data_IF_790698704501
#
_entry.id   IF_790698704501
#
_cell.length_a   1.000
_cell.length_b   1.000
_cell.length_c   1.000
_cell.angle_alpha   90.00
_cell.angle_beta   90.00
_cell.angle_gamma   90.00
#
_symmetry.space_group_name_H-M   'P 1'
#
loop_
_entity.id
_entity.type
_entity.pdbx_description
1 polymer ?
#
# COMPACT_ATOMS: atom_id res chain seq x y z
N UNK A 1 -7.60 8.58 -8.87
CA UNK A 1 -6.50 7.88 -9.12
C UNK A 1 -5.73 8.37 -8.26
N UNK A 2 -5.09 10.01 -8.28
CA UNK A 2 -4.36 10.39 -7.14
C UNK A 2 -4.54 10.47 -5.91
N UNK A 3 -5.73 11.00 -5.66
CA UNK A 3 -6.48 10.83 -4.02
C UNK A 3 -5.93 9.52 -3.19
N UNK A 4 -5.96 8.43 -3.90
CA UNK A 4 -5.58 7.05 -3.66
C UNK A 4 -4.25 6.95 -3.06
N UNK A 5 -3.48 7.44 -3.84
CA UNK A 5 -1.98 7.88 -4.00
C UNK A 5 -1.50 8.31 -2.50
N UNK A 6 -2.16 9.90 -2.51
CA UNK A 6 -1.80 10.66 -1.92
C UNK A 6 -2.72 10.09 -0.42
N UNK A 7 -3.44 9.45 -0.07
CA UNK A 7 -3.74 8.30 1.09
C UNK A 7 -2.60 7.43 1.39
N UNK A 8 -2.60 7.00 0.52
CA UNK A 8 -1.36 5.73 0.73
C UNK A 8 -0.51 6.51 0.97
N UNK A 9 0.52 6.83 0.48
CA UNK A 9 1.68 7.79 0.73
C UNK A 9 1.50 8.52 2.23
N UNK A 10 0.32 9.23 2.60
CA UNK A 10 -0.03 9.49 3.88
C UNK A 10 0.24 8.36 5.27
N UNK A 11 -0.51 7.40 4.34
CA UNK A 11 -0.47 6.08 5.60
C UNK A 11 1.06 5.57 6.04
N UNK A 12 1.73 5.41 4.84
CA UNK A 12 3.03 4.91 4.94
C UNK A 12 3.20 5.61 5.67
N UNK A 13 3.46 7.26 5.14
CA UNK A 13 4.64 8.39 6.10
C UNK A 13 4.42 8.16 7.23
N UNK A 14 3.00 7.81 8.12
CA UNK A 14 2.97 7.50 9.74
C UNK A 14 2.90 6.90 10.44
N UNK A 15 3.38 5.70 9.31
CA UNK A 15 4.12 4.21 10.26
C UNK A 15 5.56 4.49 10.54
N UNK A 16 6.12 5.36 10.20
CA UNK A 16 7.51 6.31 10.53
C UNK A 16 8.34 4.95 10.07
N UNK A 17 8.07 3.91 9.36
CA UNK A 17 9.48 2.49 9.55
C UNK A 17 10.36 2.96 7.68
N UNK A 18 9.67 2.85 7.25
CA UNK A 18 10.25 3.44 5.36
C UNK A 18 9.77 4.75 5.03
N UNK A 19 11.15 4.99 4.20
CA UNK A 19 11.60 6.70 3.65
C UNK A 19 10.18 6.79 2.73
N UNK A 20 9.25 7.27 2.30
CA UNK A 20 8.56 7.69 1.40
C UNK A 20 8.31 9.30 1.07
N UNK A 21 8.26 9.39 -0.13
CA UNK A 21 8.33 11.23 -0.26
C UNK A 21 6.78 11.87 0.41
N UNK A 22 6.96 12.97 1.26
CA UNK A 22 6.04 13.65 1.75
C UNK A 22 4.85 14.15 1.23
N UNK A 23 3.96 13.84 0.50
CA UNK A 23 2.37 13.95 0.31
C UNK A 23 1.68 15.62 0.42
N UNK A 24 1.96 16.54 -0.48
CA UNK A 24 1.78 17.79 -0.24
C UNK A 24 -0.14 17.85 -0.66
N UNK A 25 -0.39 17.69 -2.11
CA UNK A 25 -1.89 17.72 -2.84
C UNK A 25 -1.85 17.59 -3.89
N UNK A 26 -2.92 16.87 -4.28
CA UNK A 26 -3.64 16.49 -5.45
C UNK A 26 -4.11 17.88 -5.85
N UNK A 27 -3.93 18.15 -7.76
CA UNK A 27 -4.58 19.86 -7.90
C UNK A 27 -5.23 18.79 -9.64
N UNK A 28 -5.72 19.70 -10.20
CA UNK A 28 -6.60 18.98 -11.67
C UNK A 28 -5.54 19.62 -12.32
N UNK A 29 -5.08 19.68 -13.63
CA UNK A 29 -4.29 19.81 -14.48
C UNK A 29 -5.28 20.70 -15.66
N UNK A 30 -4.91 21.89 -16.01
CA UNK A 30 -5.93 22.81 -17.52
C UNK A 30 -5.06 22.05 -18.38
N UNK A 31 -6.90 21.49 -18.88
CA UNK A 31 -6.44 20.69 -20.52
C UNK A 31 -7.42 19.54 -20.14
N UNK A 32 -7.44 18.59 -18.57
CA UNK A 32 -8.09 17.44 -18.33
C UNK A 32 -7.07 16.87 -17.15
N UNK A 33 -7.34 15.46 -16.03
CA UNK A 33 -6.50 14.99 -15.43
C UNK A 33 -6.15 15.64 -14.38
N UNK A 34 -5.00 15.05 -13.57
CA UNK A 34 -4.99 15.39 -12.36
C UNK A 34 -3.48 15.41 -11.70
N UNK A 35 -2.95 15.93 -11.08
CA UNK A 35 -1.50 16.37 -10.59
C UNK A 35 -1.27 15.68 -8.96
N UNK A 36 -0.35 14.72 -8.80
CA UNK A 36 0.28 14.74 -7.75
C UNK A 36 1.02 15.72 -7.45
N UNK A 37 1.12 16.45 -6.04
CA UNK A 37 2.54 17.18 -5.81
C UNK A 37 2.69 16.81 -4.63
N UNK A 38 4.44 16.11 -4.46
CA UNK A 38 5.23 15.87 -3.29
C UNK A 38 6.64 16.07 -2.82
N UNK A 39 6.89 15.50 -1.87
CA UNK A 39 8.25 16.27 -1.38
C UNK A 39 9.02 15.34 -2.81
N UNK A 40 10.32 16.11 -3.02
CA UNK A 40 11.21 15.52 -4.11
C UNK A 40 12.36 14.80 -3.26
N UNK A 41 12.68 13.60 -4.22
CA UNK A 41 13.40 12.96 -2.91
C UNK A 41 14.89 12.70 -4.14
N UNK A 42 16.28 13.14 -4.17
CA UNK A 42 17.39 12.60 -4.32
C UNK A 42 17.37 11.13 -4.44
N UNK A 43 16.98 10.41 -5.50
CA UNK A 43 17.03 8.91 -5.13
C UNK A 43 18.50 8.85 -5.64
N UNK A 44 18.74 7.47 -5.17
CA UNK A 44 20.28 6.73 -5.56
C UNK A 44 19.81 4.98 -5.80
N UNK A 45 20.92 4.56 -5.84
CA UNK A 45 21.08 3.26 -5.99
C UNK A 45 21.09 3.04 -4.68
N UNK A 46 20.85 1.95 -4.09
CA UNK A 46 20.88 1.49 -2.56
C UNK A 46 21.28 0.00 -2.56
N UNK A 47 22.88 0.15 -2.95
CA UNK A 47 23.75 -0.94 -3.52
C UNK A 47 24.78 -1.36 -2.05
N UNK A 48 24.53 -0.34 -1.29
CA UNK A 48 24.41 -1.32 0.64
C UNK A 48 23.78 -1.18 1.42
N UNK A 49 22.19 -0.79 1.38
CA UNK A 49 21.37 -0.21 1.71
C UNK A 49 19.96 -1.38 1.66
N UNK A 50 20.02 -2.27 1.14
CA UNK A 50 18.70 -3.46 0.58
C UNK A 50 18.58 -4.08 1.93
N UNK A 51 19.50 -4.24 2.59
CA UNK A 51 19.02 -5.53 3.77
C UNK A 51 18.01 -4.71 4.67
N UNK A 52 19.34 -3.22 4.98
CA UNK A 52 17.99 -2.26 5.64
C UNK A 52 16.71 -1.91 5.30
N UNK A 53 16.27 -1.65 3.79
CA UNK A 53 15.07 -1.49 3.74
C UNK A 53 14.67 -3.06 3.73
N UNK A 54 14.93 -3.84 3.62
CA UNK A 54 14.13 -5.30 4.00
C UNK A 54 13.47 -5.07 5.34
N UNK A 55 14.66 -4.88 6.38
CA UNK A 55 14.09 -4.80 7.68
C UNK A 55 13.00 -3.27 7.68
N UNK A 56 13.13 -2.19 7.15
CA UNK A 56 11.87 -1.40 7.13
C UNK A 56 10.80 -2.49 6.49
N UNK A 57 10.37 -2.49 5.56
CA UNK A 57 9.53 -3.26 4.51
C UNK A 57 8.63 -3.87 5.76
N UNK A 58 9.75 -4.88 6.41
CA UNK A 58 9.27 -5.67 7.34
C UNK A 58 8.20 -5.32 8.64
N UNK A 59 8.90 -3.97 9.17
CA UNK A 59 8.11 -3.75 10.11
C UNK A 59 7.03 -2.99 9.63
N UNK A 60 6.97 -2.01 8.33
CA UNK A 60 5.78 -1.27 8.08
C UNK A 60 4.58 -2.62 7.70
N UNK A 61 5.29 -3.81 7.56
CA UNK A 61 3.81 -4.59 7.11
C UNK A 61 3.63 -5.02 8.49
N UNK A 62 4.20 -4.89 9.78
CA UNK A 62 3.72 -5.46 11.03
C UNK A 62 3.02 -4.51 11.93
N UNK A 63 3.06 -3.00 11.48
CA UNK A 63 2.64 -1.96 11.99
C UNK A 63 0.54 -2.15 12.10
N UNK A 64 0.29 -2.51 11.08
CA UNK A 64 -1.54 -2.58 10.78
C UNK A 64 -1.44 -3.69 11.27
N UNK A 65 -0.63 -4.88 11.51
CA UNK A 65 -0.79 -6.18 13.15
C UNK A 65 -0.99 -5.75 14.41
N UNK A 66 0.48 -4.81 14.34
CA UNK A 66 0.45 -4.58 16.13
C UNK A 66 -0.77 -3.50 16.50
N UNK A 67 -1.00 -2.33 15.39
CA UNK A 67 -2.46 -1.72 16.02
C UNK A 67 -3.78 -2.47 15.94
N UNK A 68 -4.11 -3.61 15.40
CA UNK A 68 -5.04 -4.35 15.27
C UNK A 68 -5.01 -5.24 16.51
N UNK A 69 -3.87 -5.63 16.66
CA UNK A 69 -3.95 -6.53 18.35
C UNK A 69 -4.06 -5.53 19.35
N UNK A 70 -3.59 -4.36 19.29
CA UNK A 70 -3.52 -3.34 20.17
C UNK A 70 -5.51 -2.86 20.53
N UNK A 71 -5.78 -2.88 19.06
CA UNK A 71 -7.45 -2.20 19.09
C UNK A 71 -8.29 -3.49 19.57
N UNK A 72 -8.05 -4.62 19.50
CA UNK A 72 -8.84 -6.07 20.25
C UNK A 72 -8.44 -5.51 21.46
N UNK A 73 -7.00 -5.55 22.16
CA UNK A 73 -7.06 -5.58 23.19
C UNK A 73 -7.49 -4.35 24.66
N UNK A 74 -7.49 -2.98 23.75
CA UNK A 74 -8.51 -1.95 24.40
C UNK A 74 -9.73 -2.15 24.02
N UNK A 75 -10.79 -2.91 23.17
CA UNK A 75 -12.17 -3.24 23.03
C UNK A 75 -12.72 -4.36 24.52
N UNK A 76 -11.55 -4.84 25.28
CA UNK A 76 -11.68 -5.96 26.04
C UNK A 76 -11.94 -5.19 27.42
N UNK A 77 -11.83 -4.05 27.34
CA UNK A 77 -11.37 -2.95 28.61
C UNK A 77 -12.32 -2.10 29.05
N UNK A 78 -12.99 -2.54 30.17
CA UNK A 78 -14.07 -1.35 30.35
C UNK A 78 -13.26 -0.31 31.49
N UNK A 79 -14.12 1.19 30.70
CA UNK A 79 -13.79 2.08 31.15
C UNK A 79 -12.59 2.98 30.85
N UNK A 80 -12.30 2.36 29.33
CA UNK A 80 -11.21 3.79 28.45
C UNK A 80 -12.23 4.45 27.67
N UNK A 81 -12.09 5.72 28.09
CA UNK A 81 -12.65 6.34 27.02
C UNK A 81 -12.35 6.26 25.65
N UNK A 82 -13.42 6.80 24.80
CA UNK A 82 -12.96 6.34 23.27
C UNK A 82 -12.07 7.23 22.86
N UNK A 83 -10.68 7.01 22.71
CA UNK A 83 -9.86 7.35 22.29
C UNK A 83 -9.97 8.10 20.78
N UNK A 84 -10.29 8.99 20.44
CA UNK A 84 -10.48 9.15 18.95
C UNK A 84 -9.55 8.62 18.05
N UNK A 85 -10.38 7.59 17.00
CA UNK A 85 -9.06 6.90 16.29
C UNK A 85 -8.34 7.50 14.88
N UNK A 86 -7.10 7.58 15.34
CA UNK A 86 -6.39 8.84 14.40
C UNK A 86 -5.80 7.68 13.07
N UNK A 87 -6.30 6.22 12.66
CA UNK A 87 -6.02 5.49 11.98
C UNK A 87 -7.05 4.37 11.93
N UNK A 88 -7.76 3.82 11.06
CA UNK A 88 -8.72 2.97 10.80
C UNK A 88 -7.67 1.66 11.01
N UNK A 89 -7.43 0.50 11.23
CA UNK A 89 -7.20 -0.85 11.30
C UNK A 89 -7.50 -1.42 9.52
N UNK A 90 -6.87 -1.96 9.25
CA UNK A 90 -7.03 -2.60 8.43
C UNK A 90 -6.98 -4.35 8.18
N UNK A 91 -7.75 -5.12 8.05
CA UNK A 91 -7.78 -6.18 8.51
C UNK A 91 -6.98 -7.61 7.00
N UNK A 92 -7.68 -6.71 6.14
CA UNK A 92 -6.61 -7.03 4.29
C UNK A 92 -5.49 -6.64 4.10
N UNK A 93 -5.19 -7.17 3.10
CA UNK A 93 -3.78 -6.55 2.44
C UNK A 93 -4.34 -5.15 1.65
N UNK A 94 -3.88 -3.85 2.01
CA UNK A 94 -3.91 -2.90 1.21
C UNK A 94 -4.13 -1.59 1.87
N UNK A 95 -4.88 -0.63 1.78
CA UNK A 95 -5.10 0.71 2.41
C UNK A 95 -6.53 0.41 2.74
N UNK A 96 -7.13 1.20 3.68
CA UNK A 96 -8.11 1.56 3.99
C UNK A 96 -9.15 2.65 2.72
N UNK A 97 -7.88 2.97 1.63
CA UNK A 97 -8.39 3.54 0.91
C UNK A 97 -8.62 3.00 -0.62
N UNK A 98 -9.23 3.02 -1.51
CA UNK A 98 -9.28 2.29 -3.11
C UNK A 98 -8.12 3.12 -3.71
N UNK A 99 -6.58 2.27 -3.67
CA UNK A 99 -5.30 3.20 -4.70
C UNK A 99 -5.45 2.02 -5.35
N UNK A 100 -5.18 3.20 -7.03
CA UNK A 100 -4.77 2.35 -8.42
C UNK A 100 -3.26 2.22 -8.31
N UNK A 101 -3.22 0.74 -9.30
CA UNK A 101 -1.92 0.31 -9.48
C UNK A 101 -1.70 1.17 -10.77
N UNK A 102 -2.30 1.61 -11.82
CA UNK A 102 -2.23 2.16 -12.96
C UNK A 102 -2.34 1.57 -13.98
N UNK A 103 -2.14 1.63 -15.14
CA UNK A 103 -2.33 0.95 -16.49
C UNK A 103 -1.29 -0.31 -16.20
N UNK A 104 -1.10 -1.58 -16.14
CA UNK A 104 -0.36 -2.50 -16.75
C UNK A 104 -0.45 -3.14 -18.00
N UNK A 105 0.21 -2.54 -19.14
CA UNK A 105 0.48 -3.01 -20.04
C UNK A 105 0.64 -4.59 -20.46
N UNK A 106 -0.17 -5.48 -21.13
CA UNK A 106 -0.24 -6.59 -21.36
C UNK A 106 1.12 -6.97 -22.22
N UNK A 107 1.45 -7.74 -21.57
CA UNK A 107 3.40 -7.95 -22.83
C UNK A 107 2.74 -8.91 -23.84
N UNK A 108 3.40 -8.66 -25.08
CA UNK A 108 3.20 -9.37 -26.20
C UNK A 108 2.69 -11.11 -25.74
N UNK A 109 1.76 -11.21 -26.72
CA UNK A 109 1.36 -12.64 -26.28
C UNK A 109 0.52 -13.08 -24.92
N UNK A 110 0.49 -12.44 -24.28
CA UNK A 110 -0.64 -12.53 -23.14
C UNK A 110 -1.37 -13.17 -23.38
N UNK A 111 -2.74 -12.68 -24.12
CA UNK A 111 -3.57 -14.06 -24.03
C UNK A 111 -3.38 -15.66 -24.45
N UNK A 112 -2.67 -15.80 -25.29
CA UNK A 112 -2.32 -16.82 -25.77
C UNK A 112 -1.51 -17.64 -24.49
N UNK A 113 -0.66 -17.13 -23.22
CA UNK A 113 -0.44 -18.03 -22.47
C UNK A 113 -1.15 -17.68 -21.09
N UNK A 114 -2.21 -16.64 -21.19
CA UNK A 114 -3.58 -16.92 -20.37
C UNK A 114 -4.32 -18.22 -20.23
N UNK A 115 -4.56 -19.22 -21.68
CA UNK A 115 -5.13 -19.98 -22.40
C UNK A 115 -4.20 -21.08 -21.78
N UNK A 116 -3.19 -21.08 -21.85
CA UNK A 116 -2.06 -22.20 -21.42
C UNK A 116 -2.30 -22.35 -20.12
N UNK A 117 -2.18 -21.42 -19.35
CA UNK A 117 -1.99 -21.25 -17.64
C UNK A 117 -3.26 -21.62 -17.13
N UNK A 118 -4.44 -21.39 -17.91
CA UNK A 118 -5.78 -22.18 -17.46
C UNK A 118 -5.77 -23.32 -17.16
N UNK A 119 -5.77 -23.71 -18.87
CA UNK A 119 -5.31 -25.22 -18.86
C UNK A 119 -4.89 -26.16 -18.30
N UNK A 120 -3.20 -25.49 -17.99
CA UNK A 120 -2.67 -26.00 -17.22
C UNK A 120 -2.96 -25.96 -16.07
N UNK A 121 -3.63 -25.07 -15.08
CA UNK A 121 -4.31 -25.05 -13.66
C UNK A 121 -5.50 -26.34 -13.84
N UNK A 122 -6.29 -26.13 -14.41
CA UNK A 122 -7.65 -26.80 -14.56
C UNK A 122 -6.83 -28.72 -14.76
N UNK A 123 -5.97 -28.69 -15.41
CA UNK A 123 -5.26 -30.20 -15.39
C UNK A 123 -4.78 -30.68 -14.02
N UNK A 124 -3.97 -29.62 -13.30
CA UNK A 124 -3.55 -30.00 -12.05
C UNK A 124 -3.99 -29.74 -11.01
N UNK A 125 -5.54 -29.54 -10.83
CA UNK A 125 -6.49 -29.69 -10.20
C UNK A 125 -7.65 -30.55 -10.25
N UNK A 126 -7.54 -31.49 -11.58
CA UNK A 126 -8.20 -32.20 -11.59
C UNK A 126 -7.60 -33.53 -10.69
N UNK A 127 -8.80 -33.45 -9.67
CA UNK A 127 -8.87 -34.79 -8.98
C UNK A 127 -10.08 -34.36 -7.85
#
# INVERSE_FOLDING_TARGET
MFEGEMASLTAILKTNTVKVPKPIKVLDAPGGGSVLVMEHLDMRHLSSHAAKLGAQLADLHLDNKKHGEMLLKEAGTVGRGGRREERPFVDQFGFDVVTCCGYLPQAPGFEKRLQLYQLFHYLNHWN
#
